data_IF_542161476245
#
_entry.id   IF_542161476245
#
_cell.length_a   1.000
_cell.length_b   1.000
_cell.length_c   1.000
_cell.angle_alpha   90.00
_cell.angle_beta   90.00
_cell.angle_gamma   90.00
#
_symmetry.space_group_name_H-M   'P 1'
#
loop_
_entity.id
_entity.type
_entity.pdbx_description
1 polymer ?
#
# COMPACT_ATOMS: atom_id res chain seq x y z
N UNK A 1 -1.43 9.31 15.10
CA UNK A 1 -2.14 7.92 14.91
C UNK A 1 -2.44 7.95 13.92
N UNK A 2 -1.15 6.88 12.94
CA UNK A 2 -1.20 6.49 12.04
C UNK A 2 -2.17 5.93 11.28
N UNK A 3 -3.01 6.57 10.70
CA UNK A 3 -4.18 6.09 10.24
C UNK A 3 -4.02 4.46 9.33
N UNK A 4 -3.36 4.51 8.78
CA UNK A 4 -2.98 2.78 7.65
C UNK A 4 -2.81 1.93 9.01
N UNK A 5 -1.75 2.38 9.81
CA UNK A 5 -1.92 1.24 10.97
C UNK A 5 -2.64 0.75 11.30
N UNK A 6 -3.20 2.56 11.98
CA UNK A 6 -4.67 2.13 13.10
C UNK A 6 -5.84 1.78 12.68
N UNK A 7 -6.33 2.05 11.34
CA UNK A 7 -7.61 1.65 10.68
C UNK A 7 -7.98 0.88 9.97
N UNK A 8 -6.42 0.43 9.29
CA UNK A 8 -6.52 -0.61 8.41
C UNK A 8 -5.44 -1.42 8.45
N UNK A 9 -4.75 -1.89 9.83
CA UNK A 9 -3.71 -2.55 9.86
C UNK A 9 -2.75 -2.80 8.80
N UNK A 10 -2.46 -1.63 8.42
CA UNK A 10 -1.60 -1.94 7.10
C UNK A 10 -0.07 -1.31 7.91
N UNK A 11 1.16 -2.41 8.12
CA UNK A 11 2.57 -2.04 8.29
C UNK A 11 3.08 -1.45 6.82
N UNK A 12 2.94 0.05 8.04
CA UNK A 12 4.10 0.80 7.00
C UNK A 12 4.76 1.49 7.29
N UNK A 13 6.02 2.41 6.97
CA UNK A 13 6.57 3.18 7.15
C UNK A 13 7.32 4.48 6.38
N UNK A 14 7.64 5.24 6.89
CA UNK A 14 8.16 6.50 5.45
C UNK A 14 9.39 6.31 5.02
N UNK A 15 9.60 6.16 3.96
CA UNK A 15 11.10 6.19 2.97
C UNK A 15 11.13 7.43 2.54
N UNK A 16 12.78 7.73 2.31
CA UNK A 16 12.78 8.86 1.45
C UNK A 16 12.99 8.21 -0.28
N UNK A 17 12.13 8.74 -1.13
CA UNK A 17 12.98 8.84 -2.52
C UNK A 17 14.48 9.52 -2.84
N UNK A 18 14.68 8.93 -4.41
CA UNK A 18 16.02 9.54 -4.64
C UNK A 18 16.08 10.94 -4.94
N UNK A 19 15.08 11.78 -4.36
CA UNK A 19 14.74 13.18 -4.60
C UNK A 19 14.42 14.05 -3.37
N UNK A 20 14.98 12.67 -2.32
CA UNK A 20 14.76 12.93 -1.18
C UNK A 20 13.16 13.41 -0.71
N UNK A 21 12.29 13.11 -1.04
CA UNK A 21 10.76 13.11 -0.76
C UNK A 21 10.38 11.87 -0.05
N UNK A 22 9.46 12.20 1.01
CA UNK A 22 8.99 11.23 1.74
C UNK A 22 7.83 10.40 0.86
N UNK A 23 7.74 9.22 0.50
CA UNK A 23 7.07 8.11 0.34
C UNK A 23 6.91 7.19 1.53
N UNK A 24 5.32 7.03 1.44
CA UNK A 24 5.12 5.79 1.89
C UNK A 24 5.07 4.07 1.55
N UNK A 25 6.35 3.42 2.36
CA UNK A 25 6.52 1.85 1.73
C UNK A 25 5.38 1.06 3.00
N UNK A 26 4.55 0.32 2.19
CA UNK A 26 4.07 -0.69 2.57
C UNK A 26 4.81 -1.69 2.54
N UNK A 27 4.83 -2.71 3.62
CA UNK A 27 5.85 -3.72 4.03
C UNK A 27 5.12 -4.75 3.13
N UNK A 28 5.80 -6.35 2.64
CA UNK A 28 5.25 -7.11 1.81
C UNK A 28 4.02 -7.96 2.60
N UNK A 29 4.39 -8.48 4.03
CA UNK A 29 3.36 -8.94 4.94
C UNK A 29 2.28 -8.09 5.13
N UNK A 30 1.72 -6.80 4.35
CA UNK A 30 0.61 -6.39 4.38
C UNK A 30 -0.08 -6.32 2.99
N UNK A 31 0.68 -6.71 2.06
CA UNK A 31 0.29 -6.48 0.49
C UNK A 31 -1.22 -7.81 0.23
N UNK A 32 -1.31 -8.39 1.34
CA UNK A 32 -2.17 -9.37 0.87
C UNK A 32 -3.73 -8.29 1.41
N UNK A 33 -3.91 -8.01 2.65
CA UNK A 33 -4.53 -6.83 3.19
C UNK A 33 -4.64 -5.67 2.58
N UNK A 34 -3.88 -5.05 1.85
CA UNK A 34 -4.15 -3.73 0.61
C UNK A 34 -4.82 -4.47 -0.61
N UNK A 35 -4.36 -5.34 -1.39
CA UNK A 35 -5.34 -5.96 -2.34
C UNK A 35 -6.55 -6.38 -1.69
N UNK A 36 -7.18 -7.23 -0.91
CA UNK A 36 -8.15 -7.01 -0.24
C UNK A 36 -9.16 -5.37 -0.35
N UNK A 37 -8.50 -5.05 0.28
CA UNK A 37 -9.29 -3.47 0.35
C UNK A 37 -9.23 -3.12 -0.89
N UNK A 38 -8.70 -2.40 -2.06
CA UNK A 38 -8.12 -2.07 -2.68
C UNK A 38 -8.88 -2.72 -4.17
N UNK A 39 -8.83 -3.84 -4.48
CA UNK A 39 -9.33 -4.79 -6.06
C UNK A 39 -10.61 -4.44 -6.18
N UNK A 40 -11.64 -4.29 -5.21
CA UNK A 40 -13.47 -3.67 -5.87
C UNK A 40 -13.07 -2.49 -6.46
N UNK A 41 -12.18 -1.67 -6.47
CA UNK A 41 -12.03 -0.35 -6.51
C UNK A 41 -11.03 -0.21 -7.90
N UNK A 42 -10.65 -1.59 -8.07
CA UNK A 42 -9.41 -1.30 -9.72
C UNK A 42 -10.18 -1.60 -10.69
N UNK A 43 -9.76 -1.34 -12.08
CA UNK A 43 -10.20 -1.61 -13.06
C UNK A 43 -9.47 -3.31 -13.54
N UNK A 44 -9.69 -3.83 -14.47
CA UNK A 44 -8.97 -5.08 -14.54
C UNK A 44 -8.08 -4.08 -15.52
N UNK A 45 -7.56 -3.54 -16.18
CA UNK A 45 -6.16 -3.15 -16.67
C UNK A 45 -5.36 -2.79 -16.13
N UNK A 46 -5.79 -2.38 -14.45
CA UNK A 46 -4.46 -1.70 -13.46
C UNK A 46 -4.32 -2.93 -12.56
N UNK A 47 -4.88 -4.20 -12.75
CA UNK A 47 -4.58 -4.93 -11.58
C UNK A 47 -2.72 -5.36 -11.50
N UNK A 48 -2.68 -6.00 -12.60
CA UNK A 48 -0.86 -5.73 -12.80
C UNK A 48 -0.32 -4.91 -11.66
N UNK A 49 -0.82 -3.52 -11.62
CA UNK A 49 0.34 -2.84 -10.27
C UNK A 49 0.12 -3.56 -8.80
N UNK A 50 -1.09 -4.32 -9.21
CA UNK A 50 -1.31 -5.18 -7.93
C UNK A 50 -0.59 -6.03 -7.47
N UNK A 51 0.32 -6.79 -8.75
CA UNK A 51 0.90 -7.99 -8.94
C UNK A 51 -0.01 -8.91 -9.09
N UNK A 52 -1.39 -9.07 -9.39
CA UNK A 52 -2.47 -9.78 -10.20
C UNK A 52 -2.03 -10.07 -11.45
#
# INVERSE_FOLDING_TARGET
MFVLQDKFNLRCSIHYNRDNKPRIFIFKESMEKLITLVKPYFISEMLYKLGL
#
